data_IF_755518757535
#
_entry.id   IF_755518757535
#
_cell.length_a   1.000
_cell.length_b   1.000
_cell.length_c   1.000
_cell.angle_alpha   90.00
_cell.angle_beta   90.00
_cell.angle_gamma   90.00
#
_symmetry.space_group_name_H-M   'P 1'
#
loop_
_entity.id
_entity.type
_entity.pdbx_description
1 polymer ?
#
# COMPACT_ATOMS: atom_id res chain seq x y z
N UNK A 1 -40.63 -15.48 0.66
CA UNK A 1 -41.01 -16.22 1.69
C UNK A 1 -40.10 -15.56 3.33
N UNK A 2 -40.13 -14.62 4.12
CA UNK A 2 -39.22 -14.09 5.36
C UNK A 2 -39.14 -16.07 5.88
N UNK A 3 -38.09 -16.45 5.44
CA UNK A 3 -38.05 -17.49 6.83
C UNK A 3 -37.39 -17.10 8.23
N UNK A 4 -38.25 -18.30 9.09
CA UNK A 4 -37.92 -17.50 10.43
C UNK A 4 -37.09 -18.13 10.90
N UNK A 5 -35.91 -17.27 11.71
CA UNK A 5 -35.03 -17.37 12.18
C UNK A 5 -34.49 -17.16 13.90
N UNK A 6 -33.99 -18.13 14.19
CA UNK A 6 -34.23 -17.88 15.61
C UNK A 6 -32.23 -16.93 16.22
N UNK A 7 -33.35 -16.00 17.04
CA UNK A 7 -32.48 -15.17 17.87
C UNK A 7 -32.75 -14.85 19.56
N UNK A 8 -31.76 -14.91 20.10
CA UNK A 8 -32.34 -14.81 21.73
C UNK A 8 -33.14 -15.93 21.94
N UNK A 9 -33.00 -17.36 21.50
CA UNK A 9 -34.00 -18.34 21.67
C UNK A 9 -35.34 -18.40 21.24
N UNK A 10 -35.37 -17.14 20.40
CA UNK A 10 -36.96 -16.62 20.08
C UNK A 10 -36.63 -16.63 18.57
N UNK A 11 -38.02 -17.08 17.98
CA UNK A 11 -38.14 -17.54 16.73
C UNK A 11 -38.27 -16.12 16.12
N UNK A 12 -37.76 -15.27 15.19
CA UNK A 12 -37.74 -13.87 14.40
C UNK A 12 -38.04 -13.86 13.17
N UNK A 13 -38.90 -12.73 12.68
CA UNK A 13 -38.71 -12.66 10.97
C UNK A 13 -37.75 -11.72 10.61
N UNK A 14 -37.60 -10.84 11.46
CA UNK A 14 -36.43 -9.68 11.86
C UNK A 14 -35.32 -9.87 12.42
N UNK A 15 -34.20 -9.49 11.91
CA UNK A 15 -32.72 -9.91 12.65
C UNK A 15 -32.26 -8.53 12.68
N UNK A 16 -32.01 -8.20 13.62
CA UNK A 16 -31.19 -6.56 14.17
C UNK A 16 -29.78 -7.06 13.46
N UNK A 17 -29.68 -6.37 12.54
CA UNK A 17 -28.35 -6.56 12.20
C UNK A 17 -27.15 -5.58 12.34
N UNK A 18 -27.51 -4.80 13.57
CA UNK A 18 -26.56 -4.11 14.02
C UNK A 18 -26.64 -4.24 15.49
N UNK A 19 -26.78 -5.62 15.98
CA UNK A 19 -26.13 -6.33 17.31
C UNK A 19 -24.87 -6.48 16.80
N UNK A 20 -24.47 -7.13 15.57
CA UNK A 20 -23.38 -7.62 15.53
C UNK A 20 -22.11 -6.55 14.63
N UNK A 21 -22.79 -5.45 15.03
CA UNK A 21 -22.00 -3.91 14.40
C UNK A 21 -21.31 -3.56 15.83
N UNK A 22 -19.52 -3.03 15.88
CA UNK A 22 -19.03 -2.27 16.52
C UNK A 22 -18.73 -1.08 15.80
N UNK A 23 -19.26 -0.23 16.55
CA UNK A 23 -18.75 1.05 15.96
C UNK A 23 -17.46 1.65 16.05
N UNK A 24 -17.22 2.30 15.00
CA UNK A 24 -15.49 2.51 14.80
C UNK A 24 -15.64 4.40 14.40
N UNK A 25 -15.17 4.62 15.23
CA UNK A 25 -14.87 6.58 15.38
C UNK A 25 -14.25 6.39 13.87
N UNK A 26 -14.49 7.40 13.16
CA UNK A 26 -13.91 7.77 11.87
C UNK A 26 -13.13 9.27 12.44
N UNK A 27 -11.47 8.49 12.15
CA UNK A 27 -10.91 9.82 12.48
C UNK A 27 -9.40 9.76 11.61
N UNK A 28 -8.98 10.84 10.87
CA UNK A 28 -8.13 10.99 10.44
C UNK A 28 -6.54 10.43 11.01
N UNK A 29 -6.08 9.57 10.00
CA UNK A 29 -4.67 9.29 10.45
C UNK A 29 -3.87 9.91 9.32
N UNK A 30 -2.28 10.23 10.22
CA UNK A 30 -1.29 10.29 9.59
C UNK A 30 -0.44 9.51 9.76
N UNK A 31 0.00 8.65 8.41
CA UNK A 31 1.15 7.21 8.50
C UNK A 31 2.42 7.62 8.22
N UNK A 32 3.78 6.81 8.37
CA UNK A 32 5.02 7.26 7.92
C UNK A 32 5.10 7.41 6.37
N UNK A 33 3.65 6.41 5.74
CA UNK A 33 4.41 6.15 4.16
C UNK A 33 3.34 7.22 3.22
N UNK A 34 3.85 7.41 2.56
CA UNK A 34 3.20 8.30 1.34
C UNK A 34 1.67 7.77 0.87
N UNK A 35 1.05 7.90 0.62
CA UNK A 35 0.13 7.03 -0.73
C UNK A 35 -0.43 7.83 -1.77
N UNK A 36 0.70 8.56 -2.69
CA UNK A 36 0.62 9.02 -3.38
C UNK A 36 0.80 8.55 -4.85
N UNK A 37 1.42 6.97 -4.88
CA UNK A 37 1.29 6.24 -6.09
C UNK A 37 0.50 5.82 -6.58
N UNK A 38 -0.31 5.09 -7.52
CA UNK A 38 -0.96 4.35 -7.97
C UNK A 38 -1.55 2.88 -7.15
N UNK A 39 -2.62 2.70 -7.24
CA UNK A 39 -3.27 1.58 -6.13
C UNK A 39 -3.29 0.06 -7.08
N UNK A 40 -2.99 -0.54 -7.33
CA UNK A 40 -3.11 -1.99 -8.31
C UNK A 40 -4.76 -2.38 -8.20
N UNK A 41 -4.66 -3.36 -8.98
CA UNK A 41 -6.10 -3.83 -8.94
C UNK A 41 -7.18 -2.51 -9.25
N UNK A 42 -7.02 -1.74 -9.51
CA UNK A 42 -7.64 -0.43 -10.37
C UNK A 42 -7.97 -0.58 -11.92
N UNK A 43 -8.89 -0.08 -12.60
CA UNK A 43 -9.35 -0.20 -13.97
C UNK A 43 -8.19 -0.90 -14.73
N UNK A 44 -7.70 0.31 -14.27
CA UNK A 44 -6.29 0.32 -15.47
C UNK A 44 -4.77 -0.54 -14.17
N UNK A 45 -4.10 -1.26 -14.81
CA UNK A 45 -2.54 -1.63 -14.15
C UNK A 45 -2.18 -0.46 -14.18
N UNK A 46 -1.44 -0.54 -13.14
CA UNK A 46 -0.12 0.29 -12.94
C UNK A 46 1.04 0.26 -13.75
N UNK A 47 1.38 0.92 -14.74
CA UNK A 47 2.67 0.94 -15.83
C UNK A 47 3.55 1.49 -15.20
N UNK A 48 4.55 0.90 -15.44
CA UNK A 48 5.91 0.81 -14.96
C UNK A 48 6.48 2.89 -15.05
N UNK A 49 5.75 3.62 -16.15
CA UNK A 49 5.85 5.09 -16.07
C UNK A 49 5.55 5.79 -15.08
N UNK A 50 4.63 5.18 -14.11
CA UNK A 50 4.00 5.53 -13.26
C UNK A 50 5.19 6.09 -11.89
N UNK A 51 6.14 4.79 -12.20
CA UNK A 51 7.36 5.11 -11.43
C UNK A 51 8.19 6.27 -11.57
N UNK A 52 8.62 6.78 -12.77
CA UNK A 52 9.30 7.21 -13.14
C UNK A 52 8.58 8.73 -13.04
N UNK A 53 7.35 9.09 -12.93
CA UNK A 53 6.66 10.58 -12.89
C UNK A 53 6.27 10.63 -11.28
N UNK A 54 6.36 9.43 -10.11
CA UNK A 54 6.28 9.55 -8.79
C UNK A 54 7.85 9.93 -8.36
N UNK A 55 8.98 9.15 -8.82
CA UNK A 55 10.56 9.76 -9.11
C UNK A 55 10.73 11.23 -9.42
N UNK A 56 10.36 11.63 -10.58
CA UNK A 56 10.71 12.97 -11.08
C UNK A 56 9.49 13.87 -10.21
N UNK A 57 8.01 13.91 -9.61
CA UNK A 57 7.59 14.58 -8.72
C UNK A 57 8.31 14.44 -7.37
N UNK A 58 9.13 13.57 -6.75
CA UNK A 58 9.69 13.66 -5.68
C UNK A 58 10.81 14.11 -5.22
N UNK A 59 11.59 13.82 -6.16
CA UNK A 59 13.27 14.79 -6.49
C UNK A 59 14.05 15.41 -6.03
N UNK A 60 13.18 16.14 -4.94
CA UNK A 60 13.76 17.33 -3.60
C UNK A 60 13.52 16.63 -2.72
N UNK A 61 12.82 15.11 -2.50
CA UNK A 61 13.20 14.63 -1.13
C UNK A 61 13.98 13.58 -1.40
N UNK A 62 14.46 13.24 0.36
CA UNK A 62 15.34 11.95 0.28
C UNK A 62 15.00 10.72 -0.10
N UNK A 63 15.93 10.01 -0.55
CA UNK A 63 15.47 8.81 -1.68
C UNK A 63 14.42 7.72 -0.85
N UNK A 64 14.95 7.54 0.36
CA UNK A 64 14.04 6.74 1.23
C UNK A 64 12.60 7.61 1.51
N UNK A 65 12.61 8.69 1.33
CA UNK A 65 11.18 9.06 1.66
C UNK A 65 10.45 9.13 0.08
N UNK A 66 11.30 9.39 -1.12
CA UNK A 66 10.54 9.18 -2.70
C UNK A 66 10.04 7.11 -2.64
N UNK A 67 10.54 6.46 -1.39
CA UNK A 67 10.27 4.99 -1.99
C UNK A 67 9.34 4.78 -0.74
N UNK A 68 9.23 6.01 0.27
CA UNK A 68 8.35 5.50 1.40
C UNK A 68 6.96 5.27 0.95
N UNK A 69 6.38 4.77 -0.11
CA UNK A 69 4.68 4.39 -0.44
C UNK A 69 4.88 2.71 -0.51
N UNK A 70 3.74 2.55 0.19
CA UNK A 70 3.24 0.90 -0.33
C UNK A 70 3.24 0.37 -1.19
N UNK A 71 2.39 0.89 -2.24
CA UNK A 71 1.82 0.58 -3.59
C UNK A 71 3.12 0.64 -4.10
N UNK A 72 4.21 1.27 -4.73
CA UNK A 72 5.68 1.73 -5.08
C UNK A 72 6.64 0.69 -4.64
N UNK A 73 6.57 0.39 -3.52
CA UNK A 73 7.24 -1.14 -2.89
C UNK A 73 6.21 -2.52 -3.58
N UNK A 74 5.79 -2.45 -3.48
CA UNK A 74 4.74 -3.62 -4.13
C UNK A 74 4.90 -3.63 -5.61
N UNK A 75 5.39 -2.87 -6.28
CA UNK A 75 5.39 -2.82 -7.81
C UNK A 75 6.88 -2.93 -8.15
N UNK A 76 7.62 -2.73 -7.13
CA UNK A 76 9.61 -2.87 -7.08
C UNK A 76 9.43 -4.35 -6.48
N UNK A 77 9.12 -5.09 -5.76
CA UNK A 77 8.33 -6.13 -5.08
C UNK A 77 8.39 -7.28 -6.30
N UNK A 78 8.05 -6.66 -7.85
CA UNK A 78 7.51 -7.76 -9.28
C UNK A 78 8.64 -7.96 -9.52
N UNK A 79 9.89 -7.33 -9.75
CA UNK A 79 11.20 -7.26 -10.31
C UNK A 79 12.33 -7.30 -9.40
N UNK A 80 12.27 -7.35 -7.98
CA UNK A 80 13.69 -7.11 -7.24
C UNK A 80 13.15 -9.27 -6.13
N UNK A 81 14.32 -9.07 -5.92
CA UNK A 81 14.49 -10.39 -4.96
C UNK A 81 13.17 -10.39 -3.74
N UNK A 82 12.19 -11.03 -3.54
CA UNK A 82 11.33 -10.80 -2.39
C UNK A 82 12.24 -11.32 -1.23
N UNK A 83 13.07 -12.63 -0.96
CA UNK A 83 13.73 -12.88 0.20
C UNK A 83 15.14 -11.70 0.68
N UNK A 84 15.49 -11.39 -0.38
CA UNK A 84 16.69 -10.32 0.05
C UNK A 84 16.38 -9.00 -0.28
N UNK A 85 16.10 -8.63 -1.32
CA UNK A 85 16.19 -7.10 -1.77
C UNK A 85 15.13 -6.23 -1.28
N UNK A 86 13.73 -6.74 -1.26
CA UNK A 86 12.71 -6.18 -0.43
C UNK A 86 12.72 -5.86 1.01
N UNK A 87 13.04 -7.03 1.84
CA UNK A 87 13.39 -6.71 2.90
C UNK A 87 14.30 -5.45 3.65
N UNK A 88 15.67 -5.54 2.27
CA UNK A 88 16.65 -4.92 2.88
C UNK A 88 15.75 -3.18 2.58
N UNK A 89 15.10 -3.21 1.37
CA UNK A 89 14.02 -1.76 0.94
C UNK A 89 13.14 -1.08 2.07
N UNK A 90 12.49 -2.30 2.62
CA UNK A 90 11.80 -2.13 3.87
C UNK A 90 12.17 -2.05 4.92
N UNK A 91 13.06 -2.20 5.44
CA UNK A 91 14.26 -1.98 6.90
C UNK A 91 14.65 -0.26 6.41
N UNK A 92 14.93 -0.15 5.22
CA UNK A 92 15.66 1.18 5.05
C UNK A 92 14.09 2.58 5.18
N UNK A 93 12.89 1.76 4.52
CA UNK A 93 11.49 2.42 4.98
C UNK A 93 11.15 2.47 6.27
N UNK A 94 11.21 1.69 7.27
CA UNK A 94 10.72 1.72 8.21
C UNK A 94 11.99 2.05 9.41
N UNK A 95 13.10 2.34 8.93
CA UNK A 95 14.26 2.84 9.99
C UNK A 95 14.67 4.32 9.34
N UNK A 96 13.92 4.65 8.20
CA UNK A 96 14.10 5.96 7.59
C UNK A 96 15.85 6.13 7.59
N UNK A 97 16.37 5.24 7.34
CA UNK A 97 17.55 4.93 6.62
C UNK A 97 18.12 5.61 5.76
N UNK A 98 19.93 5.59 4.84
CA UNK A 98 20.19 5.74 3.40
C UNK A 98 19.68 4.28 2.75
N UNK A 99 19.31 4.78 1.86
CA UNK A 99 19.17 3.69 1.17
C UNK A 99 20.57 2.97 0.18
N UNK A 100 20.71 1.87 0.49
CA UNK A 100 22.36 1.89 -0.28
C UNK A 100 21.95 2.06 -2.10
N UNK A 101 23.23 2.52 -2.52
CA UNK A 101 23.11 3.34 -3.66
C UNK A 101 23.14 2.39 -4.60
N UNK A 102 23.21 1.34 -5.01
CA UNK A 102 23.19 0.31 -6.03
C UNK A 102 21.65 -0.08 -5.97
N UNK A 103 20.79 0.02 -5.04
CA UNK A 103 19.59 -0.10 -5.14
C UNK A 103 18.76 1.09 -5.58
N UNK A 104 19.42 2.42 -5.55
CA UNK A 104 19.41 3.78 -5.76
C UNK A 104 18.79 4.08 -7.52
N UNK A 105 20.09 3.39 -8.06
CA UNK A 105 20.68 3.07 -9.34
C UNK A 105 19.81 2.30 -10.39
N UNK A 106 20.01 0.80 -9.82
CA UNK A 106 18.65 0.05 -10.14
C UNK A 106 17.16 0.60 -9.96
N UNK A 107 16.72 1.04 -8.91
CA UNK A 107 15.38 1.84 -9.02
C UNK A 107 15.07 2.66 -9.97
N UNK A 108 16.50 3.81 -10.34
CA UNK A 108 16.21 5.16 -11.24
C UNK A 108 16.37 4.22 -12.63
N UNK A 109 17.32 3.14 -12.79
CA UNK A 109 17.18 2.68 -14.10
C UNK A 109 16.05 2.12 -14.47
N UNK A 110 15.24 1.06 -13.78
CA UNK A 110 14.09 1.02 -14.02
C UNK A 110 13.20 2.05 -14.37
N UNK A 111 12.99 3.33 -13.53
CA UNK A 111 11.90 4.04 -13.88
C UNK A 111 12.27 4.89 -15.61
N UNK A 112 13.97 4.47 -15.79
CA UNK A 112 14.29 5.40 -17.09
C UNK A 112 14.22 4.40 -18.59
N UNK A 113 13.82 3.30 -18.16
CA UNK A 113 13.68 2.29 -19.01
C UNK A 113 11.92 2.19 -19.31
N UNK A 114 11.21 3.11 -18.82
CA UNK A 114 9.50 2.78 -18.97
C UNK A 114 8.73 4.05 -19.71
#
# INVERSE_FOLDING_TARGET
MKKDVVVGVKDTREVDNDFFLVVVKIADHQGPLSSSFPIENRNTQVPMKALKNHLDRTKNLPFVKRISDFHLLLVLARVLDLNADVPALTECVQTQTSVPEGYQILIESMASTA
#
